data_IF_428502107080
#
_entry.id   IF_428502107080
#
_cell.length_a   1.000
_cell.length_b   1.000
_cell.length_c   1.000
_cell.angle_alpha   90.00
_cell.angle_beta   90.00
_cell.angle_gamma   90.00
#
_symmetry.space_group_name_H-M   'P 1'
#
loop_
_entity.id
_entity.type
_entity.pdbx_description
1 polymer ?
#
# COMPACT_ATOMS: atom_id res chain seq x y z
N UNK A 1 -46.59 8.91 48.41
CA UNK A 1 -46.78 9.09 46.69
C UNK A 1 -45.42 9.68 46.72
N UNK A 2 -44.59 9.61 46.60
CA UNK A 2 -42.81 10.72 46.29
C UNK A 2 -43.43 11.24 44.94
N UNK A 3 -43.67 12.53 44.68
CA UNK A 3 -43.20 13.39 43.86
C UNK A 3 -41.98 13.48 43.25
N UNK A 4 -42.01 12.80 42.19
CA UNK A 4 -40.62 13.26 41.41
C UNK A 4 -40.68 15.04 40.93
N UNK A 5 -39.29 15.41 41.75
CA UNK A 5 -39.35 16.95 41.27
C UNK A 5 -39.15 17.27 39.49
N UNK A 6 -39.86 17.84 39.97
CA UNK A 6 -40.39 18.80 38.23
C UNK A 6 -39.08 19.51 38.24
N UNK A 7 -38.24 19.26 36.83
CA UNK A 7 -36.61 19.89 35.99
C UNK A 7 -37.11 21.35 36.01
N UNK A 8 -36.50 22.24 36.23
CA UNK A 8 -36.65 24.08 35.73
C UNK A 8 -36.92 23.79 33.92
N UNK A 9 -37.75 24.72 33.53
CA UNK A 9 -37.94 24.42 31.72
C UNK A 9 -36.59 24.32 30.57
N UNK A 10 -35.45 25.30 31.44
CA UNK A 10 -34.73 25.23 30.79
C UNK A 10 -33.92 24.06 30.86
N UNK A 11 -34.00 23.11 31.99
CA UNK A 11 -33.23 22.00 32.15
C UNK A 11 -34.10 21.01 31.27
N UNK A 12 -35.18 20.98 30.97
CA UNK A 12 -35.95 20.13 29.66
C UNK A 12 -35.82 20.41 28.61
N UNK A 13 -35.39 21.72 28.32
CA UNK A 13 -34.43 21.92 26.81
C UNK A 13 -33.61 21.65 26.44
N UNK A 14 -32.41 21.65 27.36
CA UNK A 14 -31.19 21.28 27.21
C UNK A 14 -31.33 19.44 27.13
N UNK A 15 -31.66 18.51 28.17
CA UNK A 15 -31.89 17.41 27.93
C UNK A 15 -32.68 16.94 26.78
N UNK A 16 -33.46 17.28 26.42
CA UNK A 16 -34.37 17.30 25.23
C UNK A 16 -33.32 17.12 23.66
N UNK A 17 -32.84 18.63 23.87
CA UNK A 17 -32.02 18.97 22.79
C UNK A 17 -30.94 18.01 22.45
N UNK A 18 -30.00 17.32 23.82
CA UNK A 18 -29.05 16.62 24.38
C UNK A 18 -29.49 15.39 23.81
N UNK A 19 -30.61 15.13 24.10
CA UNK A 19 -31.07 13.71 23.46
C UNK A 19 -30.98 13.31 22.02
N UNK A 20 -32.29 14.35 21.48
CA UNK A 20 -32.20 14.68 19.89
C UNK A 20 -30.90 14.16 19.26
N UNK A 21 -29.82 15.61 19.92
CA UNK A 21 -28.42 15.39 19.06
C UNK A 21 -28.07 13.80 19.01
N UNK A 22 -28.44 13.52 20.20
CA UNK A 22 -27.31 12.16 19.84
C UNK A 22 -27.82 10.68 20.25
N UNK A 23 -29.58 10.63 19.53
CA UNK A 23 -30.09 10.05 18.55
C UNK A 23 -29.45 9.83 17.42
N UNK A 24 -29.99 11.84 16.10
CA UNK A 24 -29.24 12.08 15.44
C UNK A 24 -27.88 11.50 14.89
N UNK A 25 -26.98 11.90 16.24
CA UNK A 25 -25.82 10.89 16.12
C UNK A 25 -25.37 10.08 15.96
N UNK A 26 -25.88 9.31 16.47
CA UNK A 26 -26.16 7.18 16.28
C UNK A 26 -26.68 7.25 14.86
N UNK A 27 -28.09 7.51 14.97
CA UNK A 27 -28.73 7.07 13.16
C UNK A 27 -27.96 7.54 12.64
N UNK A 28 -27.13 8.88 12.44
CA UNK A 28 -26.49 8.99 11.15
C UNK A 28 -24.87 8.34 10.91
N UNK A 29 -24.60 7.65 12.26
CA UNK A 29 -23.66 7.05 12.27
C UNK A 29 -23.94 5.34 11.58
N UNK A 30 -24.99 5.10 11.78
CA UNK A 30 -25.68 3.81 11.50
C UNK A 30 -25.77 4.23 9.78
N UNK A 31 -26.22 4.81 9.07
CA UNK A 31 -26.46 5.49 8.22
C UNK A 31 -25.35 4.64 7.24
N UNK A 32 -24.08 5.87 7.27
CA UNK A 32 -22.82 5.77 7.27
C UNK A 32 -22.48 4.56 7.49
N UNK A 33 -22.43 3.63 8.10
CA UNK A 33 -21.49 2.15 8.38
C UNK A 33 -22.34 1.28 7.61
N UNK A 34 -23.87 2.01 7.23
CA UNK A 34 -24.25 0.84 5.91
C UNK A 34 -23.91 0.81 4.56
N UNK A 35 -23.49 2.57 4.22
CA UNK A 35 -23.02 2.75 2.83
C UNK A 35 -22.08 2.42 3.28
N UNK A 36 -21.02 1.91 4.15
CA UNK A 36 -19.50 1.68 4.21
C UNK A 36 -19.46 -0.05 3.81
N UNK A 37 -20.41 -0.65 4.08
CA UNK A 37 -20.26 -1.83 4.25
C UNK A 37 -20.53 -2.29 2.71
N UNK A 38 -21.37 -1.27 2.28
CA UNK A 38 -22.01 -1.86 1.53
C UNK A 38 -20.66 -1.25 -0.15
N UNK A 39 -19.96 0.34 0.08
CA UNK A 39 -19.02 0.12 -0.59
C UNK A 39 -17.88 -1.02 -0.89
N UNK A 40 -17.39 -1.33 0.86
CA UNK A 40 -16.17 -2.14 0.75
C UNK A 40 -17.11 -3.62 0.01
N UNK A 41 -18.17 -4.22 0.27
CA UNK A 41 -18.61 -5.29 -0.52
C UNK A 41 -18.43 -5.01 -2.13
N UNK A 42 -18.83 -3.71 -2.48
CA UNK A 42 -19.06 -3.99 -3.98
C UNK A 42 -17.43 -3.77 -4.26
N UNK A 43 -16.35 -3.18 -3.80
CA UNK A 43 -14.77 -2.61 -3.67
C UNK A 43 -14.46 -4.13 -4.31
N UNK A 44 -14.55 -5.03 -3.24
CA UNK A 44 -14.19 -6.45 -2.76
C UNK A 44 -14.77 -7.58 -3.78
N UNK A 45 -15.85 -7.01 -4.06
CA UNK A 45 -16.57 -8.07 -5.02
C UNK A 45 -15.81 -7.60 -6.59
N UNK A 46 -15.67 -6.85 -7.20
CA UNK A 46 -15.00 -5.98 -8.25
C UNK A 46 -14.04 -6.28 -7.99
N UNK A 47 -12.67 -6.41 -7.27
CA UNK A 47 -11.34 -6.76 -6.94
C UNK A 47 -11.66 -8.79 -7.12
N UNK A 48 -12.50 -8.95 -6.41
CA UNK A 48 -12.66 -10.58 -6.66
C UNK A 48 -13.03 -11.18 -8.42
N UNK A 49 -14.42 -10.25 -8.45
CA UNK A 49 -14.19 -10.84 -10.20
C UNK A 49 -13.48 -10.33 -11.12
N UNK A 50 -12.61 -9.53 -11.35
CA UNK A 50 -11.48 -8.76 -11.90
C UNK A 50 -10.29 -10.39 -11.75
N UNK A 51 -9.97 -10.45 -10.44
CA UNK A 51 -9.01 -11.80 -10.47
C UNK A 51 -9.75 -12.71 -11.03
N UNK A 52 -10.83 -13.52 -10.86
CA UNK A 52 -10.88 -14.62 -11.19
C UNK A 52 -11.83 -14.91 -13.02
N UNK A 53 -11.89 -13.53 -13.67
CA UNK A 53 -12.70 -13.36 -15.19
C UNK A 53 -11.09 -13.30 -15.54
N UNK A 54 -9.68 -13.37 -15.08
CA UNK A 54 -8.78 -12.95 -16.16
C UNK A 54 -8.02 -14.55 -16.31
N UNK A 55 -7.38 -14.73 -17.28
CA UNK A 55 -6.69 -15.59 -18.22
C UNK A 55 -5.19 -15.59 -17.98
N UNK A 56 -4.75 -16.23 -18.57
CA UNK A 56 -3.36 -16.73 -18.90
C UNK A 56 -2.14 -15.43 -18.23
N UNK A 57 -2.30 -14.08 -17.54
CA UNK A 57 -1.68 -13.21 -17.53
C UNK A 57 -1.43 -13.02 -16.17
N UNK A 58 -1.81 -13.67 -14.91
CA UNK A 58 -1.93 -13.89 -13.64
C UNK A 58 -0.22 -13.94 -13.15
N UNK A 59 -0.05 -13.07 -12.55
CA UNK A 59 1.59 -12.84 -11.66
C UNK A 59 2.82 -12.54 -13.00
N UNK A 60 2.58 -11.59 -14.20
CA UNK A 60 3.27 -11.28 -14.92
C UNK A 60 4.77 -10.46 -14.13
N UNK A 61 4.01 -9.50 -13.47
CA UNK A 61 5.28 -8.74 -12.62
C UNK A 61 6.24 -9.62 -11.59
N UNK A 62 5.19 -10.72 -10.52
CA UNK A 62 5.45 -11.50 -9.52
C UNK A 62 6.88 -12.80 -10.27
N UNK A 63 6.39 -12.99 -11.67
CA UNK A 63 7.06 -13.74 -12.29
C UNK A 63 8.75 -13.07 -12.62
N UNK A 64 8.40 -11.74 -13.29
CA UNK A 64 9.44 -10.90 -13.72
C UNK A 64 10.45 -10.94 -12.39
N UNK A 65 9.73 -10.66 -11.09
CA UNK A 65 11.18 -10.88 -10.10
C UNK A 65 11.78 -12.22 -9.69
N UNK A 66 10.92 -13.05 -9.55
CA UNK A 66 11.25 -14.36 -9.56
C UNK A 66 11.96 -14.79 -10.76
N UNK A 67 11.84 -14.54 -11.52
CA UNK A 67 12.64 -15.08 -13.12
C UNK A 67 13.79 -14.23 -12.96
N UNK A 68 13.89 -13.09 -13.03
CA UNK A 68 14.84 -12.12 -13.31
C UNK A 68 15.72 -12.58 -11.67
N UNK A 69 15.84 -13.07 -10.62
CA UNK A 69 17.06 -13.36 -9.93
C UNK A 69 17.30 -14.38 -10.48
N UNK A 70 16.83 -15.49 -10.85
CA UNK A 70 16.98 -16.67 -11.18
C UNK A 70 18.22 -16.67 -12.10
N UNK A 71 17.56 -16.05 -13.40
CA UNK A 71 18.72 -15.68 -14.44
C UNK A 71 19.94 -15.01 -13.81
N UNK A 72 19.98 -14.01 -12.95
CA UNK A 72 20.88 -13.26 -12.07
C UNK A 72 21.50 -14.26 -11.48
N UNK A 73 21.04 -15.17 -10.83
CA UNK A 73 22.26 -16.26 -10.00
C UNK A 73 22.92 -17.20 -10.87
N UNK A 74 22.19 -17.43 -12.34
CA UNK A 74 22.53 -18.13 -13.22
C UNK A 74 23.64 -17.76 -14.24
N UNK A 75 24.18 -16.49 -13.79
CA UNK A 75 24.80 -15.41 -14.45
C UNK A 75 24.17 -14.95 -15.85
N UNK A 76 23.22 -14.96 -15.73
CA UNK A 76 22.70 -13.95 -17.03
C UNK A 76 22.30 -12.86 -16.76
N UNK A 77 21.44 -11.98 -17.53
CA UNK A 77 20.83 -10.59 -17.36
C UNK A 77 19.33 -10.67 -17.23
N UNK A 78 19.19 -10.48 -16.09
CA UNK A 78 17.81 -10.40 -15.89
C UNK A 78 17.00 -8.98 -16.35
N UNK A 79 17.91 -7.71 -17.09
CA UNK A 79 17.18 -7.20 -18.16
C UNK A 79 16.63 -7.49 -19.09
N UNK A 80 17.54 -8.08 -19.74
CA UNK A 80 17.12 -8.81 -21.18
C UNK A 80 16.76 -10.51 -20.99
N UNK A 81 15.52 -11.11 -20.23
CA UNK A 81 15.84 -12.60 -19.78
C UNK A 81 14.88 -12.84 -21.05
N UNK A 82 15.19 -14.40 -21.31
CA UNK A 82 14.03 -14.87 -22.19
C UNK A 82 12.91 -15.01 -22.50
N UNK A 83 12.08 -15.39 -23.60
CA UNK A 83 10.62 -15.46 -23.59
C UNK A 83 10.24 -16.86 -22.60
N UNK A 84 9.66 -16.64 -21.65
CA UNK A 84 7.87 -16.00 -21.94
C UNK A 84 8.06 -14.34 -20.72
N UNK A 85 9.61 -14.51 -19.97
CA UNK A 85 9.93 -13.41 -18.82
C UNK A 85 9.91 -11.81 -19.51
N UNK A 86 9.19 -11.27 -18.26
CA UNK A 86 9.05 -9.27 -18.55
C UNK A 86 10.22 -9.30 -18.00
N UNK A 87 11.16 -8.29 -18.52
CA UNK A 87 12.14 -8.00 -18.11
C UNK A 87 12.29 -7.42 -16.80
N UNK A 88 13.30 -7.61 -15.88
CA UNK A 88 13.23 -6.98 -14.36
C UNK A 88 13.62 -5.68 -14.74
N UNK A 89 12.78 -4.78 -14.12
CA UNK A 89 12.65 -3.03 -14.27
C UNK A 89 13.04 -2.30 -12.82
N UNK A 90 13.87 -2.97 -12.25
CA UNK A 90 14.00 -2.30 -10.65
C UNK A 90 16.08 -2.22 -11.04
N UNK A 91 16.37 -1.00 -10.07
CA UNK A 91 17.61 -1.29 -9.78
C UNK A 91 18.28 -2.61 -9.44
N UNK A 92 19.62 -2.59 -10.22
CA UNK A 92 20.15 -4.10 -9.92
C UNK A 92 20.30 -4.90 -8.48
N UNK A 93 21.15 -3.81 -7.64
CA UNK A 93 20.99 -4.63 -6.44
C UNK A 93 19.93 -4.90 -5.42
N UNK A 94 18.62 -4.12 -6.01
CA UNK A 94 17.16 -4.48 -5.72
C UNK A 94 16.99 -6.33 -5.91
N UNK A 95 17.59 -6.81 -7.10
CA UNK A 95 17.64 -8.56 -7.36
C UNK A 95 17.63 -9.19 -6.14
N UNK A 96 18.52 -8.82 -5.03
CA UNK A 96 18.62 -9.52 -3.71
C UNK A 96 17.70 -9.69 -2.33
N UNK A 97 16.00 -8.18 -2.73
CA UNK A 97 15.76 -8.55 -1.76
C UNK A 97 14.48 -9.40 -2.58
N UNK A 98 14.36 -9.80 -3.22
CA UNK A 98 13.55 -10.77 -3.84
C UNK A 98 13.91 -12.22 -4.02
N UNK A 99 15.59 -12.22 -3.67
CA UNK A 99 15.94 -13.57 -3.39
C UNK A 99 15.11 -14.65 -2.30
N UNK A 100 14.62 -14.37 -1.66
CA UNK A 100 13.71 -15.35 -0.47
C UNK A 100 12.23 -16.42 -1.08
N UNK A 101 12.11 -15.67 -2.25
CA UNK A 101 11.24 -15.37 -3.48
C UNK A 101 11.15 -15.92 -4.15
N UNK A 102 12.09 -16.12 -4.46
CA UNK A 102 12.97 -16.73 -6.29
C UNK A 102 13.69 -18.29 -5.62
N UNK A 103 13.71 -18.10 -4.29
CA UNK A 103 14.42 -19.65 -3.59
C UNK A 103 13.22 -20.64 -4.04
N UNK A 104 11.63 -19.77 -3.64
CA UNK A 104 10.31 -20.85 -3.38
C UNK A 104 10.34 -21.58 -5.23
N UNK A 105 10.09 -22.62 -4.94
CA UNK A 105 8.84 -22.99 -6.56
C UNK A 105 7.73 -21.61 -6.99
N UNK A 106 7.27 -21.24 -8.66
CA UNK A 106 6.80 -20.53 -8.86
C UNK A 106 5.56 -20.85 -8.46
N UNK A 107 4.49 -21.76 -7.91
CA UNK A 107 3.43 -21.98 -7.35
C UNK A 107 3.08 -21.50 -6.10
N UNK A 108 4.24 -21.69 -5.47
CA UNK A 108 4.62 -21.32 -3.64
C UNK A 108 4.53 -20.32 -3.71
N UNK A 109 5.59 -19.02 -4.89
CA UNK A 109 5.87 -18.05 -4.64
C UNK A 109 4.54 -17.49 -5.04
N UNK A 110 3.80 -17.83 -6.15
CA UNK A 110 2.67 -17.08 -6.86
C UNK A 110 1.82 -17.12 -5.61
N UNK A 111 1.04 -18.24 -4.64
CA UNK A 111 0.35 -18.30 -4.00
C UNK A 111 1.11 -17.05 -2.72
N UNK A 112 2.04 -17.77 -2.22
CA UNK A 112 2.42 -16.73 -1.03
C UNK A 112 2.45 -15.28 -1.08
N UNK A 113 2.89 -14.81 -2.06
CA UNK A 113 2.74 -13.27 -2.78
C UNK A 113 1.59 -12.68 -2.67
N UNK A 114 0.50 -13.24 -3.72
CA UNK A 114 -0.65 -13.23 -3.28
C UNK A 114 -1.52 -13.04 -2.20
N UNK A 115 -1.01 -14.21 -1.69
CA UNK A 115 -1.49 -14.41 0.26
C UNK A 115 -1.21 -13.27 0.68
N UNK A 116 0.12 -12.60 0.77
CA UNK A 116 0.78 -12.11 2.03
C UNK A 116 -0.52 -10.73 1.84
N UNK A 117 -0.05 -10.34 0.37
CA UNK A 117 -0.83 -8.88 -0.38
C UNK A 117 -2.14 -8.76 0.10
N UNK A 118 -3.14 -9.92 -0.02
CA UNK A 118 -4.22 -10.05 0.27
C UNK A 118 -4.56 -9.81 2.17
N UNK A 119 -4.12 -10.23 2.83
CA UNK A 119 -3.67 -10.63 3.97
C UNK A 119 -3.19 -9.36 4.59
N UNK A 120 -2.63 -8.42 4.16
CA UNK A 120 -2.31 -7.42 4.21
C UNK A 120 -3.54 -6.01 4.24
N UNK A 121 -4.08 -6.42 2.88
CA UNK A 121 -4.93 -5.48 2.54
C UNK A 121 -6.45 -5.52 3.50
N UNK A 122 -6.36 -6.98 4.05
CA UNK A 122 -7.75 -7.10 4.97
C UNK A 122 -7.04 -6.51 6.45
N UNK A 123 -5.71 -6.53 6.62
CA UNK A 123 -5.19 -6.32 8.27
C UNK A 123 -5.39 -4.86 7.79
N UNK A 124 -4.68 -4.08 6.85
CA UNK A 124 -4.92 -2.63 7.21
C UNK A 124 -6.30 -1.70 7.09
N UNK A 125 -7.14 -3.02 5.43
CA UNK A 125 -8.41 -2.03 5.19
C UNK A 125 -9.02 -1.91 7.15
N UNK A 126 -8.84 -3.35 8.08
CA UNK A 126 -9.78 -3.50 8.95
C UNK A 126 -9.33 -2.68 10.04
N UNK A 127 -7.83 -1.99 9.97
CA UNK A 127 -7.35 -1.02 11.11
C UNK A 127 -7.58 0.04 10.46
N UNK A 128 -7.99 0.88 9.43
CA UNK A 128 -8.48 1.93 9.16
C UNK A 128 -9.79 2.38 9.10
N UNK A 129 -10.61 1.00 8.65
CA UNK A 129 -11.95 0.90 8.78
C UNK A 129 -12.65 1.22 10.24
N UNK A 130 -11.90 0.66 11.43
CA UNK A 130 -12.47 0.42 13.01
C UNK A 130 -11.83 2.15 13.00
N UNK A 131 -11.13 2.75 12.53
CA UNK A 131 -10.94 4.52 12.76
C UNK A 131 -11.92 5.52 12.01
N UNK A 132 -12.00 5.23 10.72
CA UNK A 132 -12.58 6.57 9.55
C UNK A 132 -13.41 4.75 8.71
N UNK A 133 -14.82 4.55 9.11
CA UNK A 133 -15.68 3.56 8.38
C UNK A 133 -15.51 4.09 7.17
N UNK A 134 -16.18 5.46 6.78
CA UNK A 134 -16.98 5.71 5.47
C UNK A 134 -15.78 6.57 4.57
N UNK A 135 -14.92 6.99 4.98
CA UNK A 135 -13.47 7.17 3.92
C UNK A 135 -12.75 6.42 3.53
N UNK A 136 -12.48 5.17 4.48
CA UNK A 136 -11.89 3.67 4.25
C UNK A 136 -12.82 3.38 3.32
N UNK A 137 -14.35 2.48 3.33
CA UNK A 137 -14.59 2.30 2.09
C UNK A 137 -14.65 3.16 0.80
N UNK A 138 -14.96 4.66 0.79
CA UNK A 138 -15.08 5.54 -0.34
C UNK A 138 -13.42 5.15 -1.14
N UNK A 139 -12.27 5.34 -0.16
CA UNK A 139 -10.86 4.75 -0.87
C UNK A 139 -10.89 3.49 -1.05
N UNK A 140 -11.14 2.74 -0.63
CA UNK A 140 -11.39 1.10 -0.79
C UNK A 140 -11.99 1.20 -2.55
N UNK A 141 -13.06 1.89 -2.59
CA UNK A 141 -13.73 1.51 -4.04
C UNK A 141 -13.05 2.70 -4.97
N UNK A 142 -12.44 3.56 -4.44
CA UNK A 142 -11.70 4.65 -5.39
C UNK A 142 -10.68 3.46 -5.72
N UNK A 143 -9.35 2.71 -4.90
CA UNK A 143 -8.63 2.02 -5.60
C UNK A 143 -8.98 0.41 -6.23
N UNK A 144 -10.06 0.31 -5.89
CA UNK A 144 -10.57 -1.37 -6.24
C UNK A 144 -9.96 -1.70 -7.79
N UNK A 145 -9.93 -0.97 -8.83
CA UNK A 145 -9.08 -0.68 -10.03
C UNK A 145 -7.46 -1.34 -10.03
N UNK A 146 -7.28 -0.25 -9.36
CA UNK A 146 -5.37 -0.57 -8.39
C UNK A 146 -5.34 -1.99 -7.81
N UNK A 147 -6.37 -1.97 -6.97
CA UNK A 147 -5.80 -3.26 -6.05
C UNK A 147 -6.23 -4.33 -7.33
N UNK A 148 -6.89 -4.56 -7.82
CA UNK A 148 -7.64 -5.64 -9.12
C UNK A 148 -6.14 -5.83 -10.24
N UNK A 149 -5.52 -4.74 -10.48
CA UNK A 149 -4.06 -4.51 -10.84
C UNK A 149 -3.05 -5.83 -10.92
N UNK A 150 -2.90 -4.75 -9.48
CA UNK A 150 -1.76 -5.24 -8.47
C UNK A 150 -1.64 -6.61 -8.18
N UNK A 151 -3.02 -7.18 -7.85
CA UNK A 151 -3.08 -8.86 -7.73
C UNK A 151 -2.98 -9.78 -8.29
N UNK A 152 -3.57 -9.24 -9.46
CA UNK A 152 -3.40 -9.49 -10.87
C UNK A 152 -2.00 -10.12 -11.18
N UNK A 153 -1.37 -8.90 -11.41
CA UNK A 153 -0.18 -8.87 -12.18
C UNK A 153 1.32 -9.35 -10.83
N UNK A 154 1.04 -9.25 -9.57
CA UNK A 154 1.46 -9.43 -8.78
C UNK A 154 2.52 -8.05 -8.43
N UNK A 155 2.73 -6.92 -8.73
CA UNK A 155 3.10 -5.81 -8.68
C UNK A 155 3.64 -5.74 -7.34
N UNK A 156 4.79 -5.48 -7.17
CA UNK A 156 5.33 -4.69 -5.72
C UNK A 156 4.38 -3.65 -5.25
N UNK A 157 3.70 -2.78 -5.61
CA UNK A 157 3.20 -1.35 -5.01
C UNK A 157 2.21 -1.55 -4.22
N UNK A 158 1.99 -2.45 -3.69
CA UNK A 158 0.53 -2.76 -2.31
C UNK A 158 2.09 -2.94 -1.44
N UNK A 159 3.20 -3.70 -1.39
CA UNK A 159 3.96 -3.54 -0.40
C UNK A 159 4.87 -2.28 -0.38
N UNK A 160 5.27 -1.87 -1.43
CA UNK A 160 5.67 -0.44 -0.92
C UNK A 160 4.75 0.56 -0.29
N UNK A 161 3.39 0.35 -0.54
CA UNK A 161 2.54 0.79 0.17
C UNK A 161 2.44 0.66 1.81
N UNK A 162 2.71 -0.45 1.78
CA UNK A 162 2.69 -1.36 3.51
C UNK A 162 3.70 -0.85 4.11
N UNK A 163 5.02 -0.56 3.44
CA UNK A 163 6.12 -0.44 3.73
C UNK A 163 6.05 1.45 4.46
N UNK A 164 5.65 2.08 3.87
CA UNK A 164 5.57 3.48 4.07
C UNK A 164 4.06 3.26 5.40
N UNK A 165 3.28 2.52 5.55
CA UNK A 165 2.13 2.03 6.61
C UNK A 165 3.38 1.79 7.51
N UNK A 166 4.10 1.29 7.54
CA UNK A 166 5.12 0.76 8.70
C UNK A 166 5.68 1.93 8.81
N UNK A 167 6.23 2.34 8.14
CA UNK A 167 6.98 3.91 8.28
C UNK A 167 6.47 5.05 9.25
N UNK A 168 5.28 4.35 9.46
CA UNK A 168 4.43 5.44 10.00
C UNK A 168 5.04 4.98 11.77
N UNK A 169 4.67 3.79 12.12
CA UNK A 169 4.85 3.09 13.65
C UNK A 169 6.17 2.92 13.76
N UNK A 170 7.33 3.24 12.66
CA UNK A 170 8.51 3.16 13.10
C UNK A 170 9.49 3.60 14.23
N UNK A 171 11.07 3.41 14.14
CA UNK A 171 11.51 4.42 14.63
C UNK A 171 12.13 5.36 13.26
N UNK A 172 12.90 6.31 13.01
CA UNK A 172 13.38 6.81 12.37
C UNK A 172 14.22 6.36 11.35
N UNK A 173 15.07 5.36 12.12
CA UNK A 173 16.13 5.16 11.27
C UNK A 173 15.29 4.03 10.27
N UNK A 174 14.53 2.89 10.97
CA UNK A 174 13.40 1.99 10.52
C UNK A 174 12.49 2.91 9.34
N UNK A 175 11.86 4.26 9.43
CA UNK A 175 10.95 4.73 8.62
C UNK A 175 12.26 4.99 7.49
N UNK A 176 12.81 5.47 7.57
CA UNK A 176 13.85 6.35 6.48
C UNK A 176 14.48 5.26 5.84
N UNK A 177 14.71 3.28 6.34
CA UNK A 177 14.88 2.80 5.39
C UNK A 177 14.14 2.18 4.72
N UNK A 178 12.77 2.21 5.43
CA UNK A 178 11.60 1.58 4.37
C UNK A 178 11.09 2.59 3.58
N UNK A 179 11.34 3.90 3.62
CA UNK A 179 11.29 5.11 2.83
C UNK A 179 12.64 4.46 1.33
N UNK A 180 13.94 4.71 1.98
CA UNK A 180 14.84 4.55 1.18
C UNK A 180 14.90 3.39 0.07
N UNK A 181 14.70 2.16 0.63
CA UNK A 181 13.70 0.86 0.11
C UNK A 181 12.68 1.31 -1.12
N UNK A 182 11.81 1.64 -0.74
CA UNK A 182 10.72 2.07 -1.20
C UNK A 182 10.90 2.80 -2.62
N UNK A 183 11.61 3.78 -2.48
CA UNK A 183 11.76 5.21 -3.55
C UNK A 183 12.83 4.37 -4.08
N UNK A 184 13.65 3.38 -3.91
CA UNK A 184 14.89 2.74 -4.91
C UNK A 184 14.05 1.91 -5.95
N UNK A 185 13.33 1.42 -5.74
CA UNK A 185 11.62 0.61 -6.41
C UNK A 185 11.09 1.38 -7.07
N UNK A 186 10.90 2.04 -6.88
CA UNK A 186 9.70 3.29 -7.00
C UNK A 186 9.73 4.38 -7.01
N UNK A 187 9.91 5.48 -8.11
CA UNK A 187 10.15 6.51 -7.52
C UNK A 187 9.01 7.59 -6.77
N UNK A 188 7.56 7.39 -7.11
CA UNK A 188 6.52 7.53 -6.48
C UNK A 188 6.93 7.88 -5.00
N UNK A 189 7.02 6.82 -4.00
CA UNK A 189 7.47 7.17 -2.42
C UNK A 189 8.47 7.93 -2.23
N UNK A 190 8.86 8.98 -3.58
CA UNK A 190 9.61 9.99 -3.00
C UNK A 190 9.30 11.06 -2.35
N UNK A 191 8.25 11.20 -2.77
CA UNK A 191 6.98 12.51 -2.17
C UNK A 191 6.14 11.97 -0.64
N UNK A 192 6.18 11.19 -0.34
CA UNK A 192 6.01 10.43 1.35
C UNK A 192 6.95 11.15 1.94
N UNK A 193 8.64 11.88 1.51
CA UNK A 193 9.38 12.58 2.53
C UNK A 193 8.88 13.84 3.04
N UNK A 194 8.03 14.12 2.58
CA UNK A 194 7.46 15.71 3.18
C UNK A 194 6.05 14.87 4.36
N UNK A 195 5.69 13.76 4.57
CA UNK A 195 5.00 13.52 5.68
C UNK A 195 6.04 12.72 7.16
N UNK A 196 7.51 12.21 6.48
CA UNK A 196 7.91 11.55 7.52
C UNK A 196 8.64 12.25 8.49
N UNK A 197 8.82 12.68 9.85
CA UNK A 197 9.60 12.64 10.63
C UNK A 197 10.86 13.63 10.29
N UNK A 198 11.54 15.02 10.63
CA UNK A 198 12.60 15.23 9.83
C UNK A 198 13.69 13.83 10.13
N UNK A 199 13.90 13.48 11.45
CA UNK A 199 15.20 12.54 11.86
C UNK A 199 14.85 11.52 10.78
N UNK A 200 13.72 11.10 10.20
CA UNK A 200 13.53 9.93 9.49
C UNK A 200 13.85 9.86 8.21
N UNK A 201 13.54 11.57 7.58
CA UNK A 201 13.69 12.16 6.26
C UNK A 201 15.30 11.81 6.12
N UNK A 202 15.91 12.50 7.38
CA UNK A 202 17.50 12.43 7.23
C UNK A 202 18.15 11.02 7.53
N UNK A 203 18.13 9.85 7.83
CA UNK A 203 17.82 8.42 7.52
C UNK A 203 17.56 7.67 6.17
N UNK A 204 16.75 8.71 5.87
CA UNK A 204 16.14 8.06 4.62
C UNK A 204 17.02 8.77 3.45
N UNK A 205 17.38 10.07 3.33
CA UNK A 205 18.26 10.83 2.30
C UNK A 205 19.48 9.97 2.39
N UNK A 206 19.91 9.88 3.53
CA UNK A 206 21.62 8.89 4.00
C UNK A 206 21.44 7.92 3.16
N UNK A 207 20.45 7.35 3.59
CA UNK A 207 20.32 5.31 3.02
C UNK A 207 19.70 5.66 1.28
N UNK A 208 19.16 6.67 1.04
CA UNK A 208 18.95 6.52 -0.64
C UNK A 208 20.07 7.06 -1.24
N UNK A 209 21.18 7.87 -0.37
CA UNK A 209 22.44 7.78 -1.45
C UNK A 209 23.06 6.81 -1.46
N UNK A 210 22.97 6.13 -0.46
CA UNK A 210 23.87 4.39 -0.32
C UNK A 210 23.22 3.78 -1.66
N UNK A 211 21.69 4.13 -1.59
CA UNK A 211 21.45 3.21 -3.08
C UNK A 211 21.49 3.59 -4.21
N UNK A 212 22.16 4.76 -4.27
CA UNK A 212 22.46 5.82 -5.35
C UNK A 212 24.09 5.08 -5.82
N UNK A 213 25.00 5.08 -4.84
CA UNK A 213 26.63 4.33 -4.42
C UNK A 213 26.10 2.80 -5.17
N UNK A 214 25.21 2.17 -4.71
CA UNK A 214 25.18 1.04 -5.49
C UNK A 214 24.53 0.46 -6.44
N UNK A 215 23.63 1.96 -7.33
CA UNK A 215 23.31 2.16 -8.44
C UNK A 215 24.49 2.17 -9.31
N UNK A 216 25.58 2.87 -9.11
CA UNK A 216 26.65 3.76 -9.57
C UNK A 216 27.73 2.15 -9.50
N UNK A 217 28.36 1.65 -8.89
CA UNK A 217 28.68 0.16 -8.55
C UNK A 217 28.28 -0.88 -9.66
N UNK A 218 26.60 -0.72 -9.97
CA UNK A 218 26.06 -1.87 -10.54
C UNK A 218 25.87 -1.00 -11.99
N UNK A 219 26.74 -0.29 -12.34
CA UNK A 219 26.96 0.85 -13.39
C UNK A 219 26.53 0.44 -15.04
N UNK A 220 26.90 -0.60 -15.44
CA UNK A 220 26.57 -1.64 -16.71
C UNK A 220 25.31 -1.85 -16.54
N UNK A 221 24.58 -1.98 -15.58
CA UNK A 221 23.50 -2.86 -15.35
C UNK A 221 22.36 -1.66 -15.00
N UNK A 222 22.92 -0.73 -14.61
CA UNK A 222 21.93 0.56 -14.19
C UNK A 222 21.81 1.08 -15.62
N UNK A 223 22.70 1.08 -16.51
CA UNK A 223 21.94 1.39 -17.94
C UNK A 223 21.03 1.33 -19.08
N UNK A 224 21.20 -0.55 -18.54
CA UNK A 224 19.83 -1.70 -19.11
C UNK A 224 18.58 -1.39 -18.13
N UNK A 225 18.86 -1.07 -17.12
CA UNK A 225 17.51 -0.41 -16.38
C UNK A 225 16.80 1.19 -16.72
N UNK A 226 17.78 1.85 -16.47
CA UNK A 226 17.27 3.39 -17.15
C UNK A 226 16.66 3.21 -18.72
N UNK A 227 17.20 2.13 -19.42
CA UNK A 227 16.69 2.33 -20.89
C UNK A 227 15.30 1.60 -20.77
N UNK A 228 15.36 0.39 -19.81
CA UNK A 228 14.07 -0.35 -19.46
C UNK A 228 12.67 0.81 -18.55
N UNK A 229 13.64 1.46 -18.37
CA UNK A 229 12.34 2.64 -17.42
C UNK A 229 11.99 3.58 -18.22
N UNK A 230 12.52 3.87 -18.92
CA UNK A 230 11.83 4.83 -19.84
C UNK A 230 11.74 4.48 -21.74
N UNK A 231 12.00 3.48 -21.73
CA UNK A 231 11.76 2.60 -23.15
C UNK A 231 11.20 1.55 -23.49
N UNK A 232 10.63 0.98 -22.00
CA UNK A 232 10.07 -0.09 -22.28
C UNK A 232 8.53 0.23 -22.29
N UNK A 233 7.45 -0.54 -23.12
CA UNK A 233 6.03 -0.03 -23.16
C UNK A 233 5.37 -0.62 -22.42
N UNK A 234 4.49 0.42 -21.85
CA UNK A 234 3.84 -0.01 -20.35
C UNK A 234 2.49 0.69 -20.68
N UNK A 235 0.99 -0.31 -20.16
CA UNK A 235 -0.03 0.50 -20.07
C UNK A 235 -0.09 1.14 -19.03
N UNK A 236 -0.88 2.24 -18.83
CA UNK A 236 -1.30 3.52 -18.09
C UNK A 236 -1.01 2.76 -16.45
N UNK A 237 -0.29 3.57 -15.69
CA UNK A 237 0.24 2.56 -14.59
C UNK A 237 -0.76 3.16 -13.04
N UNK A 238 -2.01 2.83 -13.45
CA UNK A 238 -3.45 2.86 -12.34
C UNK A 238 -2.96 2.33 -10.91
N UNK A 239 -1.89 1.22 -11.36
CA UNK A 239 -1.45 1.01 -9.73
C UNK A 239 -0.61 1.39 -8.83
N UNK A 240 0.00 2.46 -9.25
CA UNK A 240 0.43 3.74 -8.98
C UNK A 240 -0.31 4.61 -7.59
N UNK A 241 -1.81 4.48 -8.14
CA UNK A 241 -2.74 5.11 -7.31
C UNK A 241 -3.04 4.49 -5.64
N UNK A 242 -2.00 3.17 -5.93
CA UNK A 242 -2.71 2.24 -4.43
C UNK A 242 -1.70 2.89 -3.27
N UNK A 243 -0.24 3.47 -3.96
CA UNK A 243 0.32 4.60 -2.88
C UNK A 243 -0.26 5.08 -1.67
N UNK A 244 -1.33 6.16 -2.44
CA UNK A 244 -2.51 6.63 -1.57
C UNK A 244 -2.49 6.18 -0.22
N UNK A 245 -2.80 4.72 -0.15
CA UNK A 245 -3.11 3.61 0.78
C UNK A 245 -1.81 3.54 1.80
N UNK A 246 -0.79 3.74 1.14
CA UNK A 246 0.36 3.95 2.29
C UNK A 246 0.17 5.32 3.24
N UNK A 247 -0.08 6.15 2.70
CA UNK A 247 -0.55 7.67 3.51
C UNK A 247 -1.82 7.35 4.76
N UNK A 248 -2.39 6.11 4.69
CA UNK A 248 -3.83 6.29 5.73
C UNK A 248 -3.21 6.24 6.85
N UNK A 249 -2.21 6.13 7.93
CA UNK A 249 -2.19 5.69 8.83
C UNK A 249 -2.31 7.16 9.58
N UNK A 250 -0.97 8.49 8.78
CA UNK A 250 -0.80 9.65 8.92
C UNK A 250 -2.63 10.48 8.68
N UNK A 251 -2.90 10.28 7.60
CA UNK A 251 -4.32 10.59 7.23
C UNK A 251 -5.40 10.21 8.46
N UNK A 252 -5.76 9.05 8.88
CA UNK A 252 -6.99 8.80 9.40
C UNK A 252 -6.21 8.78 11.49
N UNK A 253 -5.31 8.74 11.79
CA UNK A 253 -4.45 9.01 12.87
C UNK A 253 -5.43 10.33 13.27
N UNK A 254 -5.70 10.65 14.30
CA UNK A 254 -6.30 11.75 15.00
C UNK A 254 -5.20 12.39 16.03
N UNK A 255 -4.44 12.17 16.34
CA UNK A 255 -3.15 12.67 16.88
C UNK A 255 -1.73 12.74 15.90
N UNK A 256 -1.21 13.50 15.11
CA UNK A 256 0.36 14.06 15.21
C UNK A 256 0.66 15.49 15.74
N UNK A 257 0.35 15.79 17.15
CA UNK A 257 0.60 16.69 18.18
C UNK A 257 1.46 15.99 18.71
N UNK A 258 2.91 16.64 18.38
CA UNK A 258 4.06 16.46 19.64
C UNK A 258 4.13 15.55 20.33
N UNK A 259 4.62 14.28 20.50
CA UNK A 259 5.04 13.69 21.68
C UNK A 259 6.26 12.68 21.12
N UNK A 260 6.65 12.53 20.41
CA UNK A 260 8.03 11.57 20.05
C UNK A 260 8.74 12.19 19.52
#
# INVERSE_FOLDING_TARGET
MTGTPSLPPAARLRAWLGGEWRVGRRRLGDRQRIVAIILVGLAGGLVTTFILARGELAGSDARAYWAGVRIWLDGGNAFAPPAPFLPYVYAPWTLSLFLPWALLPWDVAWFAWRGLNILLLIWSGHWAYQRRPLPTAILLAVLAAPIAATFDTGNITFLLAMMMWAAYYASPRVAGALWAVATSLKWFPLFFLVILPPRARLWGIGLLSVTGVLLLANWQQSLFHFDLAFNFPRPIRIDYGLLIWGAVPWLWAQTWLWTR
#
